data_IF_860223069851
#
_entry.id   IF_860223069851
#
_cell.length_a   1.000
_cell.length_b   1.000
_cell.length_c   1.000
_cell.angle_alpha   90.00
_cell.angle_beta   90.00
_cell.angle_gamma   90.00
#
_symmetry.space_group_name_H-M   'P 1'
#
loop_
_entity.id
_entity.type
_entity.pdbx_description
1 polymer ?
#
# COMPACT_ATOMS: atom_id res chain seq x y z
N UNK A 1 65.93 38.97 -14.16
CA UNK A 1 64.90 39.13 -15.47
C UNK A 1 64.39 37.61 -15.09
N UNK A 2 62.73 37.94 -14.99
CA UNK A 2 62.03 36.26 -14.65
C UNK A 2 61.63 36.26 -16.09
N UNK A 3 62.05 34.91 -17.17
CA UNK A 3 61.22 34.63 -18.15
C UNK A 3 59.88 33.92 -17.77
N UNK A 4 58.59 34.62 -18.22
CA UNK A 4 57.54 34.09 -18.24
C UNK A 4 57.41 33.51 -19.74
N UNK A 5 57.57 32.06 -19.33
CA UNK A 5 56.79 31.43 -20.19
C UNK A 5 55.48 31.20 -19.88
N UNK A 6 54.24 32.06 -21.49
CA UNK A 6 52.93 31.81 -21.65
C UNK A 6 52.97 30.43 -22.36
N UNK A 7 51.80 29.93 -21.27
CA UNK A 7 51.29 28.75 -21.02
C UNK A 7 50.09 29.17 -22.73
N UNK A 8 50.84 28.66 -24.17
CA UNK A 8 49.40 28.33 -24.71
C UNK A 8 48.29 27.65 -24.50
N UNK A 9 47.25 27.61 -24.09
CA UNK A 9 45.73 27.17 -23.58
C UNK A 9 45.11 27.00 -25.08
N UNK A 10 45.34 26.89 -25.84
CA UNK A 10 44.62 25.99 -27.43
C UNK A 10 44.34 24.70 -26.86
N UNK A 11 43.15 24.76 -25.76
CA UNK A 11 41.85 23.21 -25.39
C UNK A 11 41.26 23.26 -26.39
N UNK A 12 41.28 21.83 -27.46
CA UNK A 12 39.89 22.06 -27.99
C UNK A 12 38.72 21.63 -27.60
N UNK A 13 37.54 22.10 -28.26
CA UNK A 13 36.54 22.53 -28.13
C UNK A 13 35.51 21.25 -27.21
N UNK A 14 36.02 20.15 -27.20
CA UNK A 14 35.76 19.03 -26.40
C UNK A 14 36.34 18.90 -25.31
N UNK A 15 37.58 19.71 -24.71
CA UNK A 15 38.29 19.28 -23.89
C UNK A 15 37.36 20.25 -22.58
N UNK A 16 37.50 21.47 -23.09
CA UNK A 16 36.53 22.45 -22.78
C UNK A 16 35.29 22.01 -21.97
N UNK A 17 34.52 21.29 -22.89
CA UNK A 17 32.86 21.02 -22.54
C UNK A 17 32.55 19.48 -21.74
N UNK A 18 34.07 18.68 -21.87
CA UNK A 18 34.66 17.81 -20.46
C UNK A 18 34.93 18.27 -19.00
N UNK A 19 35.96 19.18 -18.87
CA UNK A 19 35.99 19.96 -18.47
C UNK A 19 35.07 20.60 -17.31
N UNK A 20 34.01 21.14 -17.92
CA UNK A 20 32.77 22.05 -17.61
C UNK A 20 31.76 21.23 -17.30
N UNK A 21 31.25 19.66 -18.04
CA UNK A 21 31.03 18.64 -17.31
C UNK A 21 31.08 18.37 -16.01
N UNK A 22 32.58 18.22 -15.61
CA UNK A 22 33.14 17.73 -14.56
C UNK A 22 33.47 18.25 -13.31
N UNK A 23 33.35 19.66 -13.83
CA UNK A 23 32.81 21.06 -12.85
C UNK A 23 31.82 21.00 -12.36
N UNK A 24 30.54 20.71 -13.39
CA UNK A 24 29.30 20.73 -13.04
C UNK A 24 28.88 19.65 -12.08
N UNK A 25 29.56 18.51 -12.01
CA UNK A 25 29.42 16.62 -11.53
C UNK A 25 30.20 17.62 -9.90
N UNK A 26 30.60 18.10 -9.81
CA UNK A 26 31.66 18.35 -8.31
C UNK A 26 30.78 19.19 -7.75
N UNK A 27 29.90 20.44 -8.17
CA UNK A 27 29.31 21.19 -7.94
C UNK A 27 27.90 20.38 -6.93
N UNK A 28 27.32 19.42 -7.67
CA UNK A 28 26.30 18.83 -7.29
C UNK A 28 26.94 17.89 -6.13
N UNK A 29 28.42 17.47 -6.22
CA UNK A 29 28.40 16.11 -4.85
C UNK A 29 28.60 16.83 -3.65
N UNK A 30 29.29 17.63 -3.66
CA UNK A 30 29.76 19.15 -2.78
C UNK A 30 29.20 19.32 -1.54
N UNK A 31 27.66 19.97 -2.31
CA UNK A 31 26.47 21.00 -1.40
C UNK A 31 25.88 20.33 -0.81
N UNK A 32 25.88 19.38 0.25
CA UNK A 32 25.14 18.63 1.19
C UNK A 32 25.97 18.68 2.39
N UNK A 33 26.26 18.90 3.33
CA UNK A 33 27.22 18.49 4.45
C UNK A 33 26.08 18.77 5.46
N UNK A 34 25.29 20.24 5.53
CA UNK A 34 24.86 20.45 6.76
C UNK A 34 23.00 20.09 6.44
N UNK A 35 22.54 19.06 5.53
CA UNK A 35 21.45 17.70 5.21
C UNK A 35 21.18 16.75 5.97
N UNK A 36 22.60 16.08 6.34
CA UNK A 36 22.20 15.08 6.93
C UNK A 36 21.85 14.31 7.79
N UNK A 37 21.09 14.95 8.16
CA UNK A 37 19.88 14.59 9.15
C UNK A 37 18.80 14.01 8.15
N UNK A 38 18.86 14.29 7.01
CA UNK A 38 17.40 13.90 6.33
C UNK A 38 17.58 12.93 5.81
N UNK A 39 16.74 11.98 6.24
CA UNK A 39 16.49 10.51 5.28
C UNK A 39 16.99 10.32 4.10
N UNK A 40 17.73 9.96 3.31
CA UNK A 40 18.61 10.16 1.94
C UNK A 40 17.59 9.05 1.38
N UNK A 41 17.32 8.91 0.15
CA UNK A 41 16.50 8.06 -1.10
C UNK A 41 18.14 7.00 -1.01
N UNK A 42 18.23 5.97 -0.64
CA UNK A 42 19.46 5.13 -0.89
C UNK A 42 18.73 4.76 -2.61
N UNK A 43 19.58 5.42 -3.31
CA UNK A 43 20.01 5.82 -4.86
C UNK A 43 19.75 3.83 -5.44
N UNK A 44 20.23 3.31 -4.58
CA UNK A 44 20.55 1.35 -5.00
C UNK A 44 19.51 0.52 -4.66
N UNK A 45 18.82 0.60 -3.59
CA UNK A 45 17.38 0.13 -2.91
C UNK A 45 16.39 0.65 -4.59
N UNK A 46 16.61 2.44 -4.77
CA UNK A 46 15.30 3.01 -5.78
C UNK A 46 15.90 2.50 -7.32
N UNK A 47 17.09 2.38 -7.65
CA UNK A 47 16.96 1.55 -8.73
C UNK A 47 16.63 -0.41 -9.04
N UNK A 48 17.38 -0.70 -7.86
CA UNK A 48 16.56 -2.04 -7.85
C UNK A 48 14.84 -2.27 -7.76
N UNK A 49 14.28 -1.59 -7.00
CA UNK A 49 12.88 -0.80 -6.92
C UNK A 49 12.46 -0.45 -8.66
N UNK A 50 12.90 0.23 -8.90
CA UNK A 50 12.38 0.58 -10.47
C UNK A 50 12.66 -0.14 -11.40
N UNK A 51 13.80 -1.36 -11.34
CA UNK A 51 14.26 -2.34 -12.30
C UNK A 51 12.94 -3.65 -11.89
N UNK A 52 12.73 -3.82 -10.76
CA UNK A 52 11.58 -4.72 -10.34
C UNK A 52 9.93 -4.49 -11.08
N UNK A 53 9.80 -3.13 -11.01
CA UNK A 53 8.87 -2.57 -11.02
C UNK A 53 8.50 -2.65 -13.29
N UNK A 54 9.74 -2.35 -13.52
CA UNK A 54 9.83 -2.05 -15.22
C UNK A 54 9.53 -3.99 -15.56
N UNK A 55 10.49 -4.91 -14.50
CA UNK A 55 9.63 -6.30 -15.11
C UNK A 55 8.73 -6.76 -15.00
N UNK A 56 8.07 -6.51 -13.84
CA UNK A 56 6.70 -6.96 -13.58
C UNK A 56 5.76 -6.07 -14.62
N UNK A 57 5.68 -4.83 -14.87
CA UNK A 57 4.95 -4.31 -15.78
C UNK A 57 5.38 -4.96 -17.39
N UNK A 58 6.66 -5.02 -17.53
CA UNK A 58 6.59 -5.78 -18.52
C UNK A 58 6.10 -7.32 -18.86
N UNK A 59 6.10 -8.31 -17.61
CA UNK A 59 5.62 -9.49 -17.48
C UNK A 59 4.01 -9.51 -17.42
N UNK A 60 3.23 -8.43 -16.82
CA UNK A 60 1.86 -7.76 -16.96
C UNK A 60 1.50 -8.03 -18.34
N UNK A 61 2.43 -6.75 -19.37
CA UNK A 61 1.76 -6.77 -20.66
C UNK A 61 1.60 -7.91 -21.45
N UNK A 62 2.71 -8.60 -21.51
CA UNK A 62 2.87 -10.36 -21.99
C UNK A 62 1.75 -11.40 -21.92
N UNK A 63 1.59 -11.22 -20.51
CA UNK A 63 0.37 -11.61 -19.67
C UNK A 63 -1.25 -11.02 -20.56
N UNK A 64 -1.61 -9.83 -20.69
CA UNK A 64 -2.29 -9.44 -21.08
C UNK A 64 -2.99 -9.12 -22.42
N UNK A 65 -1.50 -9.23 -23.21
CA UNK A 65 -1.21 -9.67 -24.61
C UNK A 65 -2.25 -11.31 -24.61
N UNK A 66 -1.13 -12.35 -24.31
CA UNK A 66 -1.36 -13.52 -24.49
C UNK A 66 -3.04 -13.83 -24.07
N UNK A 67 -3.86 -13.18 -22.65
CA UNK A 67 -5.38 -12.89 -22.77
C UNK A 67 -6.10 -12.55 -23.62
N UNK A 68 -5.53 -11.87 -24.48
CA UNK A 68 -6.22 -10.72 -25.66
C UNK A 68 -6.39 -11.96 -27.33
N UNK A 69 -5.31 -12.52 -27.13
CA UNK A 69 -4.99 -13.93 -27.98
C UNK A 69 -5.67 -15.13 -27.66
N UNK A 70 -6.51 -15.09 -26.37
CA UNK A 70 -6.87 -16.66 -25.73
C UNK A 70 -5.94 -17.46 -25.31
N UNK A 71 -4.96 -17.11 -25.50
CA UNK A 71 -4.04 -18.18 -24.79
C UNK A 71 -3.96 -18.25 -22.61
N UNK A 72 -3.54 -19.24 -22.33
CA UNK A 72 -3.65 -19.75 -21.64
C UNK A 72 -2.37 -18.55 -20.56
N UNK A 73 -2.48 -18.04 -19.08
CA UNK A 73 -1.12 -17.26 -18.84
C UNK A 73 -0.18 -18.57 -18.68
N UNK A 74 1.06 -18.25 -18.52
CA UNK A 74 2.35 -18.72 -18.92
C UNK A 74 2.58 -19.43 -17.60
N UNK A 75 1.99 -18.98 -16.60
CA UNK A 75 1.93 -19.53 -15.43
C UNK A 75 1.43 -20.72 -14.91
N UNK A 76 0.53 -21.03 -15.77
CA UNK A 76 -0.96 -22.40 -15.35
C UNK A 76 0.21 -23.95 -15.27
N UNK A 77 1.06 -24.38 -15.41
CA UNK A 77 1.83 -25.31 -15.63
C UNK A 77 2.54 -25.43 -14.40
N UNK A 78 2.80 -24.22 -13.53
CA UNK A 78 3.09 -24.20 -12.09
C UNK A 78 2.07 -25.19 -11.46
N UNK A 79 2.39 -26.72 -11.40
CA UNK A 79 1.61 -27.22 -10.33
C UNK A 79 1.91 -26.94 -8.86
N UNK A 80 1.20 -25.78 -8.39
CA UNK A 80 0.94 -25.49 -7.12
C UNK A 80 -0.49 -26.26 -6.62
N UNK A 81 -0.11 -27.44 -6.59
CA UNK A 81 -0.70 -28.63 -5.95
C UNK A 81 -1.80 -27.97 -4.71
N UNK A 82 -2.60 -27.06 -5.11
CA UNK A 82 -3.74 -26.93 -3.87
C UNK A 82 -3.84 -28.33 -3.12
N UNK A 83 -3.72 -28.09 -2.03
CA UNK A 83 -3.86 -28.80 -1.04
C UNK A 83 -5.36 -29.84 -1.15
N UNK A 84 -4.94 -31.05 -1.48
CA UNK A 84 -5.61 -31.68 -1.44
C UNK A 84 -7.14 -31.96 -0.78
N UNK A 85 -8.15 -30.59 -0.62
CA UNK A 85 -9.62 -31.16 0.51
C UNK A 85 -9.48 -31.97 0.86
N UNK A 86 -9.43 -32.57 1.74
CA UNK A 86 -10.00 -33.75 2.69
C UNK A 86 -11.65 -33.85 2.47
N UNK A 87 -12.64 -34.51 1.97
CA UNK A 87 -13.78 -34.48 1.55
C UNK A 87 -14.47 -34.62 3.38
N UNK A 88 -15.22 -33.79 3.12
CA UNK A 88 -16.30 -33.84 4.47
C UNK A 88 -16.22 -35.16 5.69
N UNK A 89 -15.79 -35.24 6.18
CA UNK A 89 -16.07 -36.49 7.40
C UNK A 89 -17.18 -36.53 8.28
N UNK A 90 -18.42 -37.59 8.00
CA UNK A 90 -19.18 -37.75 9.00
C UNK A 90 -18.94 -37.35 10.39
N UNK A 91 -19.88 -36.51 11.49
CA UNK A 91 -19.51 -36.70 12.57
C UNK A 91 -20.11 -37.83 13.39
N UNK A 92 -18.63 -38.08 14.37
CA UNK A 92 -19.04 -40.00 15.23
C UNK A 92 -19.47 -39.21 16.42
N UNK A 93 -20.10 -37.90 16.68
CA UNK A 93 -20.64 -37.68 18.25
C UNK A 93 -21.71 -37.40 18.12
N UNK A 94 -22.75 -37.57 19.21
CA UNK A 94 -24.09 -37.46 19.26
C UNK A 94 -24.48 -36.02 18.83
N UNK A 95 -24.95 -35.67 18.15
CA UNK A 95 -25.43 -33.92 19.02
C UNK A 95 -26.22 -34.09 20.05
N UNK A 96 -26.18 -33.58 20.98
CA UNK A 96 -26.83 -33.34 22.38
C UNK A 96 -28.19 -32.11 21.82
N UNK A 97 -29.60 -32.32 21.73
CA UNK A 97 -30.52 -31.58 21.60
C UNK A 97 -31.02 -30.96 22.30
N UNK A 98 -30.92 -31.64 23.65
CA UNK A 98 -32.14 -31.04 25.24
C UNK A 98 -31.24 -29.96 26.12
N UNK A 99 -30.06 -29.83 25.83
CA UNK A 99 -29.23 -29.34 26.73
C UNK A 99 -29.70 -27.24 26.82
N UNK A 100 -30.31 -27.20 25.48
CA UNK A 100 -30.72 -25.96 25.63
C UNK A 100 -32.58 -26.19 25.50
N UNK A 101 -33.52 -27.00 25.75
CA UNK A 101 -34.66 -26.79 25.70
C UNK A 101 -35.03 -26.16 26.58
N UNK A 102 -35.94 -25.67 26.91
CA UNK A 102 -36.95 -24.68 27.97
C UNK A 102 -36.13 -23.63 28.20
N UNK A 103 -34.39 -22.87 28.15
CA UNK A 103 -33.58 -22.56 28.35
C UNK A 103 -34.16 -20.70 27.61
N UNK A 104 -33.94 -19.75 28.32
CA UNK A 104 -34.02 -18.41 27.71
C UNK A 104 -33.11 -17.98 28.02
N UNK A 105 -31.87 -18.50 26.83
CA UNK A 105 -30.33 -17.50 26.84
C UNK A 105 -30.96 -16.07 26.21
N UNK A 106 -30.22 -15.21 27.93
CA UNK A 106 -30.18 -13.94 27.05
C UNK A 106 -28.68 -13.60 26.02
N UNK A 107 -28.63 -13.41 25.13
CA UNK A 107 -27.45 -13.30 24.21
C UNK A 107 -26.93 -11.83 24.40
N UNK A 108 -26.35 -11.29 25.13
CA UNK A 108 -25.76 -9.73 24.76
C UNK A 108 -25.10 -9.74 23.35
N UNK A 109 -25.74 -9.34 22.72
CA UNK A 109 -24.78 -9.01 21.48
C UNK A 109 -23.73 -8.56 21.79
N UNK A 110 -22.49 -9.08 21.43
CA UNK A 110 -21.48 -9.09 21.53
C UNK A 110 -20.98 -7.65 21.97
N UNK A 111 -20.46 -6.73 22.87
CA UNK A 111 -20.70 -5.90 23.57
C UNK A 111 -19.79 -4.67 21.94
N UNK A 112 -20.48 -3.81 21.37
CA UNK A 112 -19.96 -3.10 20.32
C UNK A 112 -19.23 -2.46 20.82
N UNK A 113 -18.71 -1.94 21.93
CA UNK A 113 -17.61 -1.58 22.92
C UNK A 113 -16.05 -2.22 22.49
N UNK A 114 -16.27 -3.86 22.43
CA UNK A 114 -14.96 -4.06 23.06
C UNK A 114 -14.76 -4.71 21.19
N UNK A 115 -15.17 -3.91 20.44
CA UNK A 115 -14.95 -4.06 18.27
C UNK A 115 -14.53 -2.79 18.85
N UNK A 116 -14.24 -2.39 19.41
CA UNK A 116 -13.52 -0.65 19.27
C UNK A 116 -12.47 -0.44 18.97
N UNK A 117 -11.36 0.52 18.26
CA UNK A 117 -10.06 0.39 18.07
C UNK A 117 -9.47 1.25 19.57
N UNK A 118 -8.98 0.41 19.91
CA UNK A 118 -8.39 1.08 21.39
C UNK A 118 -8.94 0.64 22.91
N UNK A 119 -10.13 0.04 22.42
CA UNK A 119 -10.64 -0.83 23.78
C UNK A 119 -9.73 -1.49 24.38
N UNK A 120 -8.98 -2.83 23.97
CA UNK A 120 -7.95 -3.53 24.39
C UNK A 120 -6.86 -2.80 25.34
N UNK A 121 -6.36 -2.03 24.38
CA UNK A 121 -4.72 -1.21 24.72
C UNK A 121 -5.62 0.22 26.05
N UNK A 122 -6.25 0.05 26.15
CA UNK A 122 -7.29 1.29 27.44
C UNK A 122 -7.71 0.46 28.25
N UNK A 123 -8.08 -1.07 28.75
CA UNK A 123 -8.34 -2.24 29.42
C UNK A 123 -7.01 -2.90 30.18
N UNK A 124 -6.03 -2.56 29.20
CA UNK A 124 -4.78 -3.25 29.48
C UNK A 124 -3.94 -2.17 30.38
N UNK A 125 -4.59 -1.07 30.57
CA UNK A 125 -3.69 0.42 31.19
C UNK A 125 -5.11 0.44 32.53
N UNK A 126 -5.96 -0.52 32.73
CA UNK A 126 -6.95 -0.48 33.62
C UNK A 126 -7.81 1.01 33.76
N UNK A 127 -7.79 1.36 32.29
CA UNK A 127 -8.78 2.42 32.17
C UNK A 127 -10.18 1.62 31.29
N UNK A 128 -11.23 1.79 31.75
CA UNK A 128 -12.81 1.32 31.22
C UNK A 128 -13.26 2.62 30.02
N UNK A 129 -13.23 2.33 28.95
CA UNK A 129 -14.72 2.79 27.79
C UNK A 129 -15.50 2.78 28.04
N UNK A 130 -16.39 3.57 28.51
CA UNK A 130 -18.05 3.96 28.17
C UNK A 130 -18.00 4.38 27.34
N UNK A 131 -19.29 3.60 26.21
CA UNK A 131 -19.45 3.81 24.68
C UNK A 131 -20.72 4.18 25.29
N UNK A 132 -21.96 5.18 25.02
CA UNK A 132 -23.37 5.51 25.47
C UNK A 132 -24.18 4.84 24.05
N UNK A 133 -25.15 3.96 24.20
CA UNK A 133 -25.94 3.39 23.88
C UNK A 133 -26.80 4.31 22.29
N UNK A 134 -26.59 4.03 20.67
CA UNK A 134 -27.22 5.20 20.63
C UNK A 134 -28.54 5.36 20.56
N UNK A 135 -28.98 6.13 20.48
CA UNK A 135 -30.66 6.41 20.16
C UNK A 135 -31.07 6.42 19.17
N UNK A 136 -32.91 6.15 18.85
CA UNK A 136 -33.51 5.95 18.16
C UNK A 136 -33.23 6.99 16.99
N UNK A 137 -33.12 8.17 17.36
CA UNK A 137 -33.59 9.38 16.20
C UNK A 137 -31.60 9.53 15.63
N UNK A 138 -30.80 8.99 16.86
CA UNK A 138 -29.44 9.05 16.08
C UNK A 138 -29.36 8.16 15.65
N UNK A 139 -29.97 6.75 15.30
CA UNK A 139 -29.60 5.82 13.80
C UNK A 139 -30.19 6.70 12.80
N UNK A 140 -31.83 6.92 13.08
CA UNK A 140 -31.97 7.65 11.89
C UNK A 140 -31.27 8.64 10.84
N UNK A 141 -31.50 9.91 11.57
CA UNK A 141 -30.27 10.01 11.34
C UNK A 141 -29.40 9.92 10.48
N UNK A 142 -28.44 9.16 10.66
CA UNK A 142 -27.54 8.52 10.35
C UNK A 142 -27.37 7.86 8.94
N UNK A 143 -28.84 7.08 9.03
CA UNK A 143 -29.29 6.49 7.65
C UNK A 143 -29.60 7.37 6.62
N UNK A 144 -29.86 8.32 7.12
CA UNK A 144 -30.75 9.83 6.30
C UNK A 144 -29.50 10.14 5.66
N UNK A 145 -28.31 10.07 6.49
CA UNK A 145 -27.06 11.18 5.35
C UNK A 145 -26.33 9.80 5.02
N UNK A 146 -26.29 8.72 5.06
CA UNK A 146 -25.78 7.61 4.43
C UNK A 146 -26.16 7.72 3.22
N UNK A 147 -27.77 7.58 3.07
CA UNK A 147 -28.63 7.22 1.60
C UNK A 147 -28.04 9.14 0.91
N UNK A 148 -27.83 9.96 1.57
CA UNK A 148 -27.64 11.39 0.57
C UNK A 148 -25.88 11.33 0.21
N UNK A 149 -25.48 10.65 1.18
CA UNK A 149 -24.09 10.48 0.11
C UNK A 149 -23.73 9.22 -0.79
N UNK A 150 -24.86 8.08 -0.53
CA UNK A 150 -24.79 7.51 -1.41
C UNK A 150 -25.21 7.85 -3.09
N UNK A 151 -26.12 8.64 -2.88
CA UNK A 151 -26.71 9.50 -4.31
C UNK A 151 -25.56 9.88 -4.89
N UNK A 152 -25.27 9.30 -6.28
CA UNK A 152 -24.36 10.11 -6.80
C UNK A 152 -24.38 11.76 -7.15
N UNK A 153 -23.87 12.62 -6.78
CA UNK A 153 -23.71 14.07 -6.83
C UNK A 153 -23.57 14.10 -8.37
N UNK A 154 -23.91 14.57 -9.01
CA UNK A 154 -24.33 15.00 -10.55
C UNK A 154 -23.30 16.28 -10.53
N UNK A 155 -21.77 15.33 -10.71
CA UNK A 155 -21.12 16.76 -11.26
C UNK A 155 -21.41 17.27 -12.78
N UNK A 156 -21.95 18.53 -12.43
CA UNK A 156 -22.31 19.72 -13.81
C UNK A 156 -20.98 19.90 -14.17
N UNK A 157 -20.38 19.19 -15.35
CA UNK A 157 -19.08 19.85 -16.07
C UNK A 157 -19.89 21.33 -17.25
N UNK A 158 -19.79 22.28 -16.41
CA UNK A 158 -19.99 23.29 -17.00
C UNK A 158 -18.47 23.29 -18.12
N UNK A 159 -19.44 23.05 -19.47
CA UNK A 159 -18.39 23.31 -20.95
C UNK A 159 -17.53 24.63 -20.86
N UNK A 160 -16.34 24.85 -20.89
CA UNK A 160 -15.63 26.24 -20.87
C UNK A 160 -15.48 25.82 -22.00
#
# INVERSE_FOLDING_TARGET
>A
FPVTYALNSNLSGVEKAEMMSNEKRRVYEEGTQDASFRRTWDKEEFKRRARERSRLEREKEEEEDRKRKGLKSKNTDSSEVEPVRELLRARTEKVVLDANLNKVQVVQSTNIASKQPGFHYQRALGMSMKVERSTLDQVKNKLENLKKKSEPQEYGYELL
#
